data_IF_395419430521
#
_entry.id   IF_395419430521
#
_cell.length_a   1.000
_cell.length_b   1.000
_cell.length_c   1.000
_cell.angle_alpha   90.00
_cell.angle_beta   90.00
_cell.angle_gamma   90.00
#
_symmetry.space_group_name_H-M   'P 1'
#
loop_
_entity.id
_entity.type
_entity.pdbx_description
1 polymer ?
#
# COMPACT_ATOMS: atom_id res chain seq x y z
N UNK A 1 -3.12 -2.95 -12.58
CA UNK A 1 -4.83 -2.73 -11.54
C UNK A 1 -5.96 -4.17 -12.03
N UNK A 2 -6.28 -4.62 -10.93
CA UNK A 2 -7.44 -5.70 -11.51
C UNK A 2 -8.42 -4.55 -11.84
N UNK A 3 -9.69 -5.54 -12.60
CA UNK A 3 -11.00 -4.45 -13.02
C UNK A 3 -11.38 -4.02 -12.35
N UNK A 4 -11.73 -4.61 -10.76
CA UNK A 4 -12.02 -4.37 -9.55
C UNK A 4 -11.50 -2.65 -8.91
N UNK A 5 -10.13 -2.88 -8.82
CA UNK A 5 -9.50 -1.80 -8.25
C UNK A 5 -9.65 -0.48 -9.40
N UNK A 6 -9.84 -0.82 -10.69
CA UNK A 6 -10.40 0.22 -11.62
C UNK A 6 -11.30 0.95 -11.35
N UNK A 7 -12.68 0.23 -11.24
CA UNK A 7 -13.78 1.08 -10.94
C UNK A 7 -13.52 1.53 -9.83
N UNK A 8 -13.25 1.53 -8.89
CA UNK A 8 -13.22 2.75 -7.28
C UNK A 8 -12.31 3.41 -7.66
N UNK A 9 -10.93 3.66 -8.47
CA UNK A 9 -10.14 4.74 -8.70
C UNK A 9 -10.57 5.43 -9.67
N UNK A 10 -11.73 5.27 -10.41
CA UNK A 10 -12.25 5.75 -11.93
C UNK A 10 -13.69 6.57 -11.40
N UNK A 11 -13.53 6.25 -10.01
CA UNK A 11 -15.08 7.04 -9.69
C UNK A 11 -15.29 7.98 -8.83
N UNK A 12 -16.10 8.82 -8.62
CA UNK A 12 -16.55 9.80 -7.97
C UNK A 12 -15.51 9.45 -6.27
N UNK A 13 -15.85 8.35 -5.99
CA UNK A 13 -15.79 8.12 -4.84
C UNK A 13 -14.34 7.91 -4.31
N UNK A 14 -13.43 7.57 -5.47
CA UNK A 14 -11.92 7.82 -5.24
C UNK A 14 -11.55 8.78 -4.50
N UNK A 15 -11.53 10.22 -4.13
CA UNK A 15 -10.94 11.19 -3.60
C UNK A 15 -11.67 11.21 -2.13
N UNK A 16 -12.88 10.29 -1.78
CA UNK A 16 -13.21 9.94 -0.08
C UNK A 16 -12.19 8.77 -0.15
N UNK A 17 -11.42 8.10 -0.43
CA UNK A 17 -11.25 6.75 -0.51
C UNK A 17 -9.93 7.48 -0.32
N UNK A 18 -9.57 8.23 -0.37
CA UNK A 18 -8.14 8.65 -0.76
C UNK A 18 -7.93 9.63 1.07
N UNK A 19 -9.19 10.24 0.72
CA UNK A 19 -9.02 10.98 2.61
C UNK A 19 -9.34 10.09 3.96
N UNK A 20 -9.59 8.84 3.64
CA UNK A 20 -9.77 7.65 4.86
C UNK A 20 -7.97 7.20 4.99
N UNK A 21 -7.48 6.83 3.81
CA UNK A 21 -5.87 6.94 4.14
C UNK A 21 -4.62 7.82 4.40
N UNK A 22 -4.00 7.84 5.52
CA UNK A 22 -3.25 8.80 6.09
C UNK A 22 -2.52 9.49 5.77
N UNK A 23 -1.68 9.57 4.68
CA UNK A 23 -1.29 9.62 3.81
C UNK A 23 -1.94 10.53 2.68
N UNK A 24 -3.10 10.31 2.67
CA UNK A 24 -4.08 11.08 1.48
C UNK A 24 -3.87 11.06 -0.17
N UNK A 25 -3.00 9.55 -0.51
CA UNK A 25 -3.51 8.87 -1.88
C UNK A 25 -3.54 7.60 -1.81
N UNK A 26 -3.45 6.87 -2.52
CA UNK A 26 -2.87 5.29 -3.09
C UNK A 26 -1.79 5.31 -2.91
N UNK A 27 -1.58 3.80 -2.76
CA UNK A 27 -0.32 3.47 -3.58
C UNK A 27 -0.25 3.20 -4.70
N UNK A 28 0.86 3.54 -5.73
CA UNK A 28 1.63 3.73 -6.61
C UNK A 28 2.41 2.08 -6.79
N UNK A 29 3.13 1.50 -7.73
CA UNK A 29 3.88 0.52 -8.08
C UNK A 29 5.36 0.53 -7.28
N UNK A 30 6.10 1.93 -7.30
CA UNK A 30 7.45 2.22 -6.78
C UNK A 30 7.36 2.44 -5.31
N UNK A 31 6.09 2.34 -4.63
CA UNK A 31 5.92 2.24 -3.29
C UNK A 31 6.27 1.08 -2.69
N UNK A 32 5.99 -0.17 -4.03
CA UNK A 32 6.83 -1.55 -3.17
C UNK A 32 8.62 -1.97 -3.57
N UNK A 33 8.74 -1.00 -4.50
CA UNK A 33 10.12 -1.18 -4.80
C UNK A 33 11.14 -1.42 -3.73
N UNK A 34 10.96 -0.60 -2.73
CA UNK A 34 11.78 -0.40 -1.50
C UNK A 34 11.39 -1.81 -0.88
N UNK A 35 10.18 -1.61 -0.08
CA UNK A 35 10.16 -3.23 0.74
C UNK A 35 10.54 -4.65 -0.25
N UNK A 36 9.96 -4.30 -1.81
CA UNK A 36 10.48 -5.67 -1.78
C UNK A 36 11.98 -6.03 -2.20
N UNK A 37 12.61 -5.13 -2.35
CA UNK A 37 14.20 -5.21 -2.08
C UNK A 37 14.78 -5.34 -1.43
N UNK A 38 14.51 -5.05 -0.41
CA UNK A 38 14.76 -5.33 1.35
C UNK A 38 14.32 -6.92 1.49
N UNK A 39 13.10 -7.57 1.23
CA UNK A 39 12.45 -8.84 1.04
C UNK A 39 13.41 -9.80 0.43
N UNK A 40 14.17 -9.08 -0.81
CA UNK A 40 14.44 -10.39 -1.94
C UNK A 40 16.04 -10.01 -1.58
N UNK A 41 16.98 -9.01 -0.56
CA UNK A 41 18.02 -9.33 -0.44
C UNK A 41 18.40 -9.55 0.34
N UNK A 42 20.27 -9.88 0.60
CA UNK A 42 20.49 -10.30 1.69
C UNK A 42 20.68 -9.15 2.74
N UNK A 43 19.92 -7.82 2.65
CA UNK A 43 19.54 -7.01 3.82
C UNK A 43 19.05 -7.90 4.64
N UNK A 44 17.86 -9.08 4.24
CA UNK A 44 16.63 -9.41 5.64
C UNK A 44 17.07 -10.95 5.72
N UNK A 45 18.40 -11.71 5.18
CA UNK A 45 18.92 -12.91 5.44
C UNK A 45 18.38 -13.61 7.25
N UNK A 46 17.76 -12.97 7.84
CA UNK A 46 17.60 -13.46 9.27
C UNK A 46 15.90 -13.04 9.76
N UNK A 47 15.42 -12.10 8.31
CA UNK A 47 13.74 -11.95 8.51
C UNK A 47 12.99 -12.98 7.85
N UNK A 48 12.44 -13.69 8.75
CA UNK A 48 11.12 -15.10 8.08
C UNK A 48 10.11 -14.78 9.27
N UNK A 49 8.64 -15.31 8.82
CA UNK A 49 7.69 -14.95 9.44
C UNK A 49 6.91 -13.87 9.81
N UNK A 50 7.25 -12.92 8.68
CA UNK A 50 6.85 -11.30 8.80
C UNK A 50 5.54 -10.97 8.11
N UNK A 51 4.95 -10.27 8.20
CA UNK A 51 4.05 -9.77 7.43
C UNK A 51 4.83 -8.21 7.47
N UNK A 52 4.64 -7.40 6.08
CA UNK A 52 5.76 -5.47 6.32
C UNK A 52 4.21 -5.52 5.41
N UNK A 53 3.29 -4.29 6.56
CA UNK A 53 2.45 -3.52 5.77
C UNK A 53 2.37 -1.99 4.94
N UNK A 54 2.32 -2.14 3.65
CA UNK A 54 2.40 -1.05 2.76
C UNK A 54 1.42 -0.31 2.39
N UNK A 55 0.40 0.40 3.07
CA UNK A 55 -0.57 1.00 2.79
C UNK A 55 -1.05 2.42 3.40
N UNK A 56 0.16 2.90 3.14
CA UNK A 56 0.22 4.67 3.36
C UNK A 56 -0.87 4.63 4.70
N UNK A 57 -0.55 3.79 5.53
CA UNK A 57 -1.28 4.09 7.01
C UNK A 57 -2.33 3.66 7.24
N UNK A 58 -3.19 3.26 6.30
CA UNK A 58 -4.70 2.69 6.31
C UNK A 58 -5.22 1.71 7.49
N UNK A 59 -4.46 0.62 7.58
CA UNK A 59 -4.70 -0.10 9.02
C UNK A 59 -4.80 0.18 10.11
N UNK A 60 -4.09 1.19 10.31
CA UNK A 60 -3.96 2.46 11.64
C UNK A 60 -4.76 3.54 11.67
N UNK A 61 -5.43 3.86 10.68
CA UNK A 61 -6.55 4.70 10.17
C UNK A 61 -7.69 4.60 11.71
N UNK A 62 -7.37 5.64 12.77
CA UNK A 62 -8.88 5.84 13.35
C UNK A 62 -10.26 5.80 12.59
N UNK A 63 -10.94 5.24 13.16
CA UNK A 63 -12.59 5.29 12.20
C UNK A 63 -12.97 6.93 12.86
#
# INVERSE_FOLDING_TARGET
LTDVSRLLLESDRSEEFAKGIPMRRYGEFEDLDGPLLLLASDASAYMTGTILVVDGGHVCASL
#
